data_IF_435387576938
#
_entry.id   IF_435387576938
#
_cell.length_a   1.000
_cell.length_b   1.000
_cell.length_c   1.000
_cell.angle_alpha   90.00
_cell.angle_beta   90.00
_cell.angle_gamma   90.00
#
_symmetry.space_group_name_H-M   'P 1'
#
loop_
_entity.id
_entity.type
_entity.pdbx_description
1 polymer ?
#
# COMPACT_ATOMS: atom_id res chain seq x y z
N UNK A 1 -18.03 13.31 6.47
CA UNK A 1 -17.03 13.69 7.35
C UNK A 1 -16.16 15.10 6.51
N UNK A 2 -15.87 16.27 6.94
CA UNK A 2 -15.13 17.02 6.32
C UNK A 2 -13.86 17.19 6.56
N UNK A 3 -12.95 16.82 5.48
CA UNK A 3 -11.81 16.63 5.10
C UNK A 3 -10.72 18.11 4.99
N UNK A 4 -10.00 18.47 6.09
CA UNK A 4 -9.25 19.64 6.45
C UNK A 4 -7.88 19.74 5.89
N UNK A 5 -7.61 20.40 5.00
CA UNK A 5 -6.73 20.17 4.42
C UNK A 5 -5.04 20.42 5.19
N UNK A 6 -5.46 20.60 6.38
CA UNK A 6 -4.68 21.09 7.50
C UNK A 6 -3.77 19.70 7.81
N UNK A 7 -2.33 20.19 7.34
CA UNK A 7 -1.46 19.34 7.76
C UNK A 7 -0.73 18.82 9.19
N UNK A 8 -1.36 19.66 9.78
CA UNK A 8 -1.46 19.36 11.46
C UNK A 8 -2.58 18.53 12.16
N UNK A 9 -3.19 17.71 11.08
CA UNK A 9 -4.21 17.13 11.71
C UNK A 9 -3.11 15.72 11.07
N UNK A 10 -3.40 14.78 11.83
CA UNK A 10 -3.50 13.25 11.68
C UNK A 10 -4.91 12.54 11.28
N UNK A 11 -4.90 11.55 10.11
CA UNK A 11 -6.28 10.47 10.03
C UNK A 11 -5.86 9.13 10.60
N UNK A 12 -6.44 9.04 11.11
CA UNK A 12 -7.24 7.63 12.11
C UNK A 12 -7.78 6.86 11.47
N UNK A 13 -6.80 5.50 11.16
CA UNK A 13 -7.63 4.56 10.79
C UNK A 13 -7.06 3.23 11.08
N UNK A 14 -8.56 2.57 12.19
CA UNK A 14 -8.11 1.12 12.70
C UNK A 14 -6.69 1.43 13.95
N UNK A 15 -6.48 2.54 14.19
CA UNK A 15 -5.62 2.79 15.17
C UNK A 15 -4.19 2.85 14.58
N UNK A 16 -4.46 3.58 13.10
CA UNK A 16 -2.97 4.11 12.46
C UNK A 16 -3.00 5.73 11.99
N UNK A 17 -2.23 5.83 12.39
CA UNK A 17 -1.77 7.73 12.19
C UNK A 17 -1.19 7.77 11.16
N UNK A 18 -1.54 8.31 10.37
CA UNK A 18 -1.26 8.91 8.95
C UNK A 18 -0.41 10.43 8.84
N UNK A 19 1.41 10.58 9.38
CA UNK A 19 0.96 12.21 8.49
C UNK A 19 1.50 12.23 7.17
N UNK A 20 1.38 13.10 6.78
CA UNK A 20 1.31 13.58 5.22
C UNK A 20 -0.11 12.82 4.73
N UNK A 21 -0.56 12.02 5.08
CA UNK A 21 -2.18 11.76 4.52
C UNK A 21 -2.58 12.41 3.60
N UNK A 22 -2.78 13.79 3.21
CA UNK A 22 -3.08 14.37 1.77
C UNK A 22 -1.96 14.88 0.95
N UNK A 23 -0.67 14.64 1.22
CA UNK A 23 0.06 15.18 0.16
C UNK A 23 -0.13 15.09 -1.40
N UNK A 24 -1.26 13.87 -1.52
CA UNK A 24 -1.03 13.27 -2.94
C UNK A 24 -2.60 13.37 -3.22
N UNK A 25 -3.69 13.44 -2.32
CA UNK A 25 -4.80 13.59 -2.19
C UNK A 25 -5.64 11.91 -2.14
N UNK A 26 -6.56 11.73 -1.53
CA UNK A 26 -6.82 10.15 -1.81
C UNK A 26 -8.49 11.06 -1.84
N UNK A 27 -8.99 9.79 -3.00
CA UNK A 27 -10.22 9.59 -3.29
C UNK A 27 -11.24 8.93 -2.20
N UNK A 28 -10.55 7.43 -2.88
CA UNK A 28 -10.79 6.44 -3.39
C UNK A 28 -10.21 5.38 -2.77
N UNK A 29 -9.73 5.22 -1.42
CA UNK A 29 -8.39 4.53 -1.00
C UNK A 29 -9.07 3.00 -0.52
N UNK A 30 -7.88 1.91 -0.84
CA UNK A 30 -7.91 0.71 -0.23
C UNK A 30 -6.56 0.41 0.34
N UNK A 31 -6.72 0.33 1.49
CA UNK A 31 -5.39 0.42 2.49
C UNK A 31 -5.34 -1.44 2.69
N UNK A 32 -3.77 -1.55 2.77
CA UNK A 32 -3.61 -2.89 2.91
C UNK A 32 -1.87 -2.57 3.64
N UNK A 33 -1.54 -3.70 4.22
CA UNK A 33 -0.60 -3.90 5.38
C UNK A 33 0.49 -5.03 4.35
N UNK A 34 2.20 -4.53 4.31
CA UNK A 34 3.08 -5.02 3.30
C UNK A 34 4.48 -4.61 4.23
N UNK A 35 5.62 -5.17 4.36
CA UNK A 35 6.65 -4.47 5.12
C UNK A 35 7.55 -4.27 3.38
N UNK A 36 7.91 -3.01 3.46
CA UNK A 36 7.93 -2.70 2.24
C UNK A 36 9.56 -2.21 2.46
N UNK A 37 10.00 -1.86 3.55
CA UNK A 37 11.75 -1.90 3.13
C UNK A 37 12.24 -3.23 4.30
N UNK A 38 11.15 -4.14 4.32
CA UNK A 38 11.86 -5.56 4.93
C UNK A 38 13.04 -5.59 6.49
N UNK A 39 12.17 -4.34 7.14
CA UNK A 39 12.70 -4.13 8.98
C UNK A 39 12.20 -5.28 9.57
N UNK A 40 10.99 -6.05 9.31
CA UNK A 40 9.83 -7.01 10.16
C UNK A 40 8.71 -6.10 10.52
N UNK A 41 8.65 -4.72 10.56
CA UNK A 41 7.41 -3.88 10.89
C UNK A 41 6.61 -3.55 9.20
N UNK A 42 5.15 -3.68 9.99
CA UNK A 42 4.38 -3.80 8.63
C UNK A 42 3.91 -2.34 8.57
N UNK A 43 4.03 -2.14 7.04
CA UNK A 43 3.64 -0.37 6.50
C UNK A 43 2.79 -0.48 5.83
N UNK A 44 2.35 0.88 5.39
CA UNK A 44 0.70 0.47 5.05
C UNK A 44 1.53 0.79 3.02
N UNK A 45 0.58 0.27 1.91
CA UNK A 45 -0.12 0.82 1.10
C UNK A 45 -1.09 1.62 0.66
N UNK A 46 -1.55 2.31 0.13
CA UNK A 46 -3.10 2.80 -0.16
C UNK A 46 -3.01 2.77 -1.52
N UNK A 47 -4.01 2.08 -2.39
CA UNK A 47 -4.43 2.01 -3.70
C UNK A 47 -5.65 3.03 -3.74
N UNK A 48 -5.13 4.01 -4.66
CA UNK A 48 -6.40 5.03 -4.92
C UNK A 48 -7.40 4.55 -5.97
N UNK A 49 -8.41 3.91 -6.26
CA UNK A 49 -9.29 3.67 -7.75
C UNK A 49 -9.39 4.52 -8.24
N UNK A 50 -9.52 5.75 -8.18
CA UNK A 50 -9.83 6.53 -9.08
C UNK A 50 -8.86 7.06 -9.94
N UNK A 51 -7.57 6.64 -9.67
CA UNK A 51 -6.25 7.35 -10.17
C UNK A 51 -5.32 6.06 -10.60
N UNK A 52 -6.25 4.59 -10.31
CA UNK A 52 -4.86 3.59 -9.86
C UNK A 52 -3.58 3.98 -9.23
N UNK A 53 -3.67 4.85 -8.37
CA UNK A 53 -2.66 5.22 -7.39
C UNK A 53 -2.14 4.43 -6.39
N UNK A 54 -1.09 4.06 -6.42
CA UNK A 54 -0.28 3.42 -5.85
C UNK A 54 0.71 4.28 -4.47
N UNK A 55 0.21 4.46 -2.97
CA UNK A 55 0.70 5.20 -2.05
C UNK A 55 1.39 4.68 -1.31
N UNK A 56 2.58 4.47 -0.83
CA UNK A 56 3.02 3.32 0.27
C UNK A 56 3.47 4.68 1.00
N UNK A 57 3.22 4.19 2.73
CA UNK A 57 3.99 4.93 3.61
C UNK A 57 4.57 3.60 4.51
N UNK A 58 6.17 4.39 4.59
CA UNK A 58 6.84 3.16 6.22
C UNK A 58 6.53 4.13 7.16
N UNK A 59 6.67 2.57 7.77
CA UNK A 59 6.08 2.58 9.63
C UNK A 59 7.66 3.26 10.34
N UNK A 60 7.60 4.35 10.11
CA UNK A 60 8.61 4.91 11.48
C UNK A 60 8.08 4.87 13.02
N UNK A 61 8.03 4.00 13.67
CA UNK A 61 7.72 3.71 15.04
C UNK A 61 6.67 4.30 15.25
N UNK A 62 5.41 4.14 14.22
CA UNK A 62 4.15 4.46 14.69
C UNK A 62 3.53 5.39 13.50
N UNK A 63 4.57 6.13 13.16
CA UNK A 63 4.24 7.53 12.42
C UNK A 63 4.52 6.70 11.16
N UNK A 64 3.35 7.16 10.09
CA UNK A 64 3.60 6.74 8.53
C UNK A 64 4.19 7.71 7.68
N UNK A 65 5.52 7.28 7.13
CA UNK A 65 5.68 8.48 6.09
C UNK A 65 5.72 8.31 4.89
N UNK A 66 4.96 9.25 3.96
CA UNK A 66 5.01 8.99 2.45
C UNK A 66 6.48 8.61 1.65
N UNK A 67 5.99 7.43 1.25
CA UNK A 67 7.43 6.58 0.57
C UNK A 67 7.18 6.10 -1.11
N UNK A 68 7.04 7.24 -1.76
CA UNK A 68 6.40 7.10 -3.42
C UNK A 68 7.76 6.68 -4.42
N UNK A 69 8.95 6.31 -3.35
CA UNK A 69 10.65 5.77 -3.90
C UNK A 69 9.83 4.43 -4.06
N UNK A 70 9.10 3.38 -3.43
CA UNK A 70 8.60 2.21 -3.64
C UNK A 70 7.74 1.81 -4.89
N UNK A 71 6.94 2.79 -5.02
CA UNK A 71 5.53 2.56 -6.19
C UNK A 71 6.42 1.74 -7.76
N UNK A 72 7.88 1.82 -7.77
CA UNK A 72 8.74 1.40 -8.46
C UNK A 72 8.73 0.11 -8.39
N UNK A 73 8.39 -0.67 -7.73
CA UNK A 73 8.18 -2.17 -7.05
C UNK A 73 7.31 -2.82 -7.29
N UNK A 74 6.57 -1.98 -7.53
CA UNK A 74 4.68 -2.50 -7.17
C UNK A 74 4.58 -3.00 -9.29
N UNK A 75 3.73 -4.28 -9.06
CA UNK A 75 3.02 -4.32 -10.77
C UNK A 75 2.20 -3.05 -11.06
N UNK A 76 1.73 -2.87 -11.71
CA UNK A 76 0.85 -2.60 -12.69
C UNK A 76 -0.34 -2.93 -11.94
N UNK A 77 -0.96 -2.23 -11.38
CA UNK A 77 -2.47 -2.36 -10.58
C UNK A 77 -3.53 -1.67 -11.11
N UNK A 78 -4.83 -1.87 -11.62
CA UNK A 78 -5.78 -0.59 -11.86
C UNK A 78 -7.34 -1.69 -11.24
N UNK A 79 -8.16 -0.50 -10.93
CA UNK A 79 -9.26 -0.87 -10.37
C UNK A 79 -9.85 -1.10 -8.97
N UNK A 80 -8.79 -2.02 -8.80
CA UNK A 80 -8.39 -2.40 -7.13
C UNK A 80 -7.66 -3.12 -6.59
N UNK A 81 -6.63 -3.27 -6.04
CA UNK A 81 -5.77 -3.72 -5.08
C UNK A 81 -5.76 -4.19 -3.89
N UNK A 82 -5.57 -5.49 -3.23
CA UNK A 82 -5.84 -5.69 -2.45
C UNK A 82 -4.40 -6.60 -2.04
N UNK A 83 -3.91 -6.81 -0.67
CA UNK A 83 -2.51 -7.08 -0.15
C UNK A 83 -3.37 -8.49 0.68
N UNK A 84 -2.53 -9.61 0.47
CA UNK A 84 -2.62 -10.76 1.19
C UNK A 84 -2.01 -11.73 1.27
N UNK A 85 -1.69 -12.55 2.38
CA UNK A 85 -0.84 -14.08 2.03
C UNK A 85 -1.52 -15.10 1.97
N UNK A 86 -1.15 -15.37 0.08
CA UNK A 86 -2.16 -16.39 -0.94
C UNK A 86 -1.93 -17.76 -0.23
N UNK A 87 -0.26 -17.69 -0.01
CA UNK A 87 0.79 -18.94 -0.13
C UNK A 87 0.86 -19.24 1.18
N UNK A 88 0.54 -18.87 1.83
CA UNK A 88 0.77 -18.85 3.62
C UNK A 88 2.40 -18.87 3.94
N UNK A 89 2.90 -17.94 3.10
CA UNK A 89 4.58 -18.06 3.64
C UNK A 89 5.16 -16.60 4.83
N UNK A 90 4.25 -16.31 5.09
CA UNK A 90 4.22 -14.98 5.90
C UNK A 90 4.40 -13.76 4.83
N UNK A 91 4.65 -13.45 3.67
CA UNK A 91 4.92 -12.11 3.10
C UNK A 91 3.02 -11.64 2.29
N UNK A 92 2.73 -10.83 2.22
CA UNK A 92 1.73 -10.19 1.44
C UNK A 92 1.67 -10.38 -0.38
N UNK A 93 1.52 -10.90 -0.47
CA UNK A 93 1.02 -11.06 -1.83
C UNK A 93 0.10 -10.30 -2.67
N UNK A 94 -0.31 -9.50 -3.74
CA UNK A 94 -0.95 -8.20 -4.65
C UNK A 94 -1.89 -9.34 -5.23
N UNK A 95 -2.99 -8.96 -5.09
CA UNK A 95 -4.25 -9.59 -5.86
C UNK A 95 -4.97 -7.99 -6.52
N UNK A 96 -5.12 -7.99 -7.75
CA UNK A 96 -5.15 -6.91 -8.79
C UNK A 96 -6.46 -7.13 -10.12
N UNK A 97 -7.36 -6.36 -10.33
CA UNK A 97 -7.81 -6.91 -11.26
C UNK A 97 -7.14 -7.29 -12.92
N UNK A 98 -7.71 -7.81 -13.56
CA UNK A 98 -6.96 -8.47 -14.99
C UNK A 98 -8.28 -8.84 -15.78
N UNK A 99 -7.92 -8.70 -17.13
CA UNK A 99 -8.81 -8.46 -17.61
C UNK A 99 -9.63 -9.90 -18.19
N UNK A 100 -8.95 -11.01 -17.52
CA UNK A 100 -9.12 -12.43 -17.58
C UNK A 100 -10.15 -12.38 -16.31
N UNK A 101 -10.19 -11.54 -15.24
CA UNK A 101 -10.56 -12.31 -13.85
C UNK A 101 -9.74 -11.42 -12.55
N UNK A 102 -8.77 -11.92 -12.29
CA UNK A 102 -7.54 -11.73 -11.38
C UNK A 102 -6.23 -12.08 -11.58
N UNK A 103 -5.41 -10.74 -11.18
CA UNK A 103 -4.05 -11.52 -11.53
C UNK A 103 -3.56 -11.75 -9.72
N UNK A 104 -2.66 -12.35 -9.62
CA UNK A 104 -1.79 -12.14 -8.32
C UNK A 104 -0.59 -12.46 -8.30
N UNK A 105 0.15 -11.59 -8.12
CA UNK A 105 1.71 -11.29 -8.02
C UNK A 105 2.13 -11.58 -6.19
N UNK A 106 2.86 -12.83 -6.59
CA UNK A 106 3.32 -13.22 -5.42
C UNK A 106 4.41 -12.66 -4.95
N UNK A 107 4.67 -12.34 -3.51
CA UNK A 107 5.26 -11.46 -3.37
C UNK A 107 7.24 -11.95 -3.02
N UNK A 108 7.83 -11.68 -3.55
CA UNK A 108 9.42 -12.50 -3.76
C UNK A 108 10.30 -12.09 -3.10
N UNK A 109 9.90 -10.67 -2.07
CA UNK A 109 11.17 -9.99 -1.36
C UNK A 109 12.19 -10.85 -0.74
N UNK A 110 13.40 -10.60 -0.79
CA UNK A 110 14.54 -11.16 -0.06
C UNK A 110 15.41 -10.03 0.36
N UNK A 111 16.27 -9.24 -0.81
CA UNK A 111 16.88 -8.15 -0.16
C UNK A 111 16.03 -6.98 -0.60
N UNK A 112 15.07 -6.49 -1.33
CA UNK A 112 14.37 -5.62 -1.33
C UNK A 112 12.89 -6.08 -2.03
N UNK A 113 11.99 -5.33 -1.83
CA UNK A 113 10.69 -5.53 -2.56
C UNK A 113 10.41 -5.43 -3.64
N UNK A 114 9.67 -6.72 -4.27
CA UNK A 114 9.60 -7.63 -5.08
C UNK A 114 8.67 -8.47 -5.79
N UNK A 115 7.75 -8.39 -6.75
CA UNK A 115 6.86 -9.32 -6.76
C UNK A 115 7.09 -10.16 -8.06
N UNK A 116 5.97 -10.65 -8.31
CA UNK A 116 6.39 -12.03 -9.90
C UNK A 116 4.41 -12.20 -9.99
N UNK A 117 4.63 -12.38 -11.25
CA UNK A 117 3.35 -12.76 -11.69
C UNK A 117 3.00 -14.75 -11.38
N UNK A 118 2.15 -15.00 -10.82
CA UNK A 118 1.53 -16.09 -10.59
C UNK A 118 0.99 -16.69 -11.62
#
# INVERSE_FOLDING_TARGET
MILNRDTSLSISENNITFNSAFSGGINSGQFSEIDLNLDGKMDIVVFDKSGNKISPFINDNGNYIYAPEYRKNFPKAHDWMLLADYNCDGKNDIYTYSSGGMAIYKNTSTTSLSFSLV
#
